data_IF_072541354239
#
_entry.id   IF_072541354239
#
_cell.length_a   1.000
_cell.length_b   1.000
_cell.length_c   1.000
_cell.angle_alpha   90.00
_cell.angle_beta   90.00
_cell.angle_gamma   90.00
#
_symmetry.space_group_name_H-M   'P 1'
#
loop_
_entity.id
_entity.type
_entity.pdbx_description
1 polymer ?
#
# COMPACT_ATOMS: atom_id res chain seq x y z
N UNK A 1 -24.86 -3.22 -21.91
CA UNK A 1 -25.19 -4.14 -20.96
C UNK A 1 -24.22 -4.38 -20.22
N UNK A 2 -23.32 -5.20 -20.36
CA UNK A 2 -21.95 -5.64 -19.71
C UNK A 2 -21.58 -4.37 -18.42
N UNK A 3 -21.16 -3.12 -18.77
CA UNK A 3 -20.96 -2.49 -18.32
C UNK A 3 -21.84 -1.67 -16.81
N UNK A 4 -23.37 -1.76 -17.64
CA UNK A 4 -24.63 -1.30 -16.90
C UNK A 4 -24.57 -2.47 -15.50
N UNK A 5 -24.06 -3.63 -15.72
CA UNK A 5 -24.23 -4.58 -14.89
C UNK A 5 -22.81 -4.62 -13.66
N UNK A 6 -21.57 -3.98 -13.70
CA UNK A 6 -20.84 -3.71 -13.46
C UNK A 6 -20.78 -2.41 -12.70
N UNK A 7 -21.62 -1.27 -13.14
CA UNK A 7 -21.88 0.14 -12.00
C UNK A 7 -22.92 -0.44 -10.93
N UNK A 8 -23.71 -1.22 -11.05
CA UNK A 8 -24.66 -1.76 -10.28
C UNK A 8 -24.56 -2.44 -9.33
N UNK A 9 -23.31 -3.60 -9.41
CA UNK A 9 -22.33 -4.24 -8.50
C UNK A 9 -21.68 -3.14 -7.73
N UNK A 10 -20.88 -2.47 -8.14
CA UNK A 10 -20.20 -1.36 -7.74
C UNK A 10 -20.84 -0.55 -6.86
N UNK A 11 -22.28 -0.16 -7.08
CA UNK A 11 -22.99 0.56 -5.91
C UNK A 11 -23.19 -0.13 -5.01
N UNK A 12 -23.70 -1.42 -5.31
CA UNK A 12 -24.37 -2.51 -4.10
C UNK A 12 -23.38 -2.96 -3.28
N UNK A 13 -22.06 -3.20 -3.83
CA UNK A 13 -20.94 -3.61 -3.20
C UNK A 13 -20.79 -2.91 -1.85
N UNK A 14 -20.68 -1.25 -2.67
CA UNK A 14 -20.22 0.19 -1.52
C UNK A 14 -21.36 0.12 -0.80
N UNK A 15 -22.61 0.27 -0.71
CA UNK A 15 -23.81 -0.04 0.11
C UNK A 15 -23.51 -1.13 1.10
N UNK A 16 -23.17 -1.61 0.75
CA UNK A 16 -23.48 -3.23 1.53
C UNK A 16 -21.90 -3.34 2.33
N UNK A 17 -20.85 -2.73 2.16
CA UNK A 17 -19.58 -2.19 2.81
C UNK A 17 -19.34 -1.15 3.45
N UNK A 18 -20.34 -0.26 3.41
CA UNK A 18 -20.22 1.12 3.87
C UNK A 18 -18.69 1.78 3.57
N UNK A 19 -18.46 1.71 2.08
CA UNK A 19 -17.10 2.37 1.62
C UNK A 19 -17.77 3.24 0.62
N UNK A 20 -17.12 4.47 0.23
CA UNK A 20 -17.22 5.80 -0.69
C UNK A 20 -17.64 5.34 -1.96
N UNK A 21 -15.90 4.10 -1.99
CA UNK A 21 -16.62 3.85 -3.43
C UNK A 21 -16.01 2.68 -3.57
N UNK A 22 -16.53 1.35 -4.70
CA UNK A 22 -15.98 0.50 -5.16
C UNK A 22 -15.36 0.59 -7.23
N UNK A 23 -14.69 0.20 -7.59
CA UNK A 23 -14.24 -0.24 -8.83
C UNK A 23 -13.86 -1.28 -8.79
N UNK A 24 -14.29 -2.29 -10.21
CA UNK A 24 -14.86 -3.87 -9.93
C UNK A 24 -14.19 -3.79 -11.50
N UNK A 25 -12.97 -4.95 -11.95
CA UNK A 25 -12.36 -4.98 -13.13
C UNK A 25 -13.38 -6.51 -13.57
N UNK A 26 -13.34 -6.54 -14.65
CA UNK A 26 -13.72 -7.38 -15.07
C UNK A 26 -12.54 -8.89 -15.53
N UNK A 27 -12.43 -10.17 -15.05
CA UNK A 27 -11.71 -10.67 -15.07
C UNK A 27 -11.40 -11.76 -13.39
N UNK A 28 -10.75 -12.56 -13.72
CA UNK A 28 -10.19 -13.49 -12.16
C UNK A 28 -8.60 -12.69 -11.97
N UNK A 29 -8.72 -11.96 -10.94
CA UNK A 29 -6.86 -12.07 -10.26
C UNK A 29 -6.33 -13.43 -9.87
N UNK A 30 -6.86 -14.02 -9.30
CA UNK A 30 -6.70 -15.50 -9.20
C UNK A 30 -6.21 -16.21 -9.85
N UNK A 31 -6.34 -16.07 -10.81
CA UNK A 31 -6.68 -17.21 -12.49
C UNK A 31 -5.89 -16.20 -13.40
N UNK A 32 -5.98 -15.19 -13.82
CA UNK A 32 -5.14 -14.31 -14.55
C UNK A 32 -4.13 -13.10 -13.73
N UNK A 33 -2.84 -13.01 -14.10
CA UNK A 33 -2.03 -12.25 -13.92
C UNK A 33 -2.11 -10.87 -14.66
N UNK A 34 -2.95 -10.70 -15.42
CA UNK A 34 -3.40 -9.39 -16.19
C UNK A 34 -4.38 -8.76 -15.44
N UNK A 35 -5.19 -9.27 -15.16
CA UNK A 35 -6.40 -9.01 -14.34
C UNK A 35 -5.50 -8.29 -13.06
N UNK A 36 -4.42 -8.84 -12.31
CA UNK A 36 -3.53 -8.27 -10.95
C UNK A 36 -2.90 -6.61 -12.19
N UNK A 37 -2.66 -7.15 -12.68
CA UNK A 37 -1.80 -5.64 -13.55
C UNK A 37 -2.59 -4.73 -13.86
N UNK A 38 -3.99 -4.84 -14.13
CA UNK A 38 -4.98 -3.61 -14.63
C UNK A 38 -5.64 -3.17 -13.07
N UNK A 39 -5.86 -4.11 -12.02
CA UNK A 39 -6.15 -3.27 -10.50
C UNK A 39 -4.64 -2.50 -10.04
N UNK A 40 -3.28 -2.96 -10.02
CA UNK A 40 -2.59 -1.75 -10.32
C UNK A 40 -2.72 -0.80 -10.74
N UNK A 41 -2.98 -0.79 -12.23
CA UNK A 41 -2.97 0.26 -12.73
C UNK A 41 -3.97 1.33 -12.68
N UNK A 42 -5.67 0.47 -12.22
CA UNK A 42 -6.34 1.26 -12.13
C UNK A 42 -6.52 2.17 -10.64
N UNK A 43 -5.76 1.07 -9.84
CA UNK A 43 -5.12 1.71 -8.38
C UNK A 43 -4.39 3.18 -8.46
N UNK A 44 -3.39 3.17 -9.32
CA UNK A 44 -2.17 4.10 -9.64
C UNK A 44 -2.91 5.24 -10.64
N UNK A 45 -3.94 5.20 -11.03
CA UNK A 45 -5.08 6.51 -11.93
C UNK A 45 -5.46 6.92 -10.78
N UNK A 46 -6.04 6.02 -9.49
CA UNK A 46 -6.90 6.92 -8.88
C UNK A 46 -6.08 7.75 -7.59
N UNK A 47 -5.15 6.94 -7.44
CA UNK A 47 -3.78 7.66 -6.76
C UNK A 47 -3.22 8.95 -7.53
N UNK A 48 -2.99 9.18 -8.74
CA UNK A 48 -2.52 10.30 -9.67
C UNK A 48 -3.64 11.12 -9.55
N UNK A 49 -5.12 10.85 -9.67
CA UNK A 49 -6.13 11.80 -9.41
C UNK A 49 -6.32 12.50 -7.90
N UNK A 50 -5.75 11.72 -7.15
CA UNK A 50 -6.10 12.68 -5.78
C UNK A 50 -5.32 13.18 -5.34
N UNK A 51 -4.03 13.20 -6.03
CA UNK A 51 -2.82 13.71 -5.56
C UNK A 51 -2.63 14.96 -6.73
N UNK A 52 -3.75 15.20 -7.92
CA UNK A 52 -4.23 16.01 -8.42
C UNK A 52 -4.23 17.30 -7.98
N UNK A 53 -4.58 17.62 -6.72
CA UNK A 53 -5.18 18.60 -6.08
C UNK A 53 -3.70 20.27 -5.73
N UNK A 54 -2.74 19.71 -5.94
CA UNK A 54 -1.11 20.67 -6.06
C UNK A 54 -1.36 20.62 -4.58
N UNK A 55 -1.66 20.12 -3.83
CA UNK A 55 -1.34 20.47 -2.21
C UNK A 55 -0.16 19.20 -2.12
N UNK A 56 0.04 19.16 -0.79
CA UNK A 56 1.20 18.61 -0.49
C UNK A 56 0.64 17.21 0.26
N UNK A 57 1.12 16.22 -0.27
CA UNK A 57 0.33 14.58 0.50
C UNK A 57 1.80 13.96 1.37
N UNK A 58 0.88 12.87 2.15
CA UNK A 58 2.23 12.41 2.50
C UNK A 58 1.03 10.48 2.52
N UNK A 59 1.85 10.05 1.42
CA UNK A 59 0.94 8.80 1.10
C UNK A 59 2.15 7.78 1.39
N UNK A 60 1.19 7.11 2.40
CA UNK A 60 1.07 5.42 3.08
C UNK A 60 1.36 4.54 2.03
N UNK A 61 2.22 3.38 2.22
CA UNK A 61 2.12 2.48 0.97
C UNK A 61 2.45 1.02 1.90
N UNK A 62 1.49 0.12 2.00
CA UNK A 62 2.11 -1.25 2.19
C UNK A 62 3.05 -1.94 1.03
N UNK A 63 3.30 -3.44 1.35
CA UNK A 63 3.87 -4.33 0.82
C UNK A 63 2.67 -5.15 -0.49
N UNK A 64 3.21 -5.61 -1.04
CA UNK A 64 2.80 -7.06 -1.38
C UNK A 64 2.70 -7.31 -3.38
N UNK A 65 2.40 -8.25 -3.90
CA UNK A 65 2.23 -8.37 -5.50
C UNK A 65 1.25 -6.89 -5.92
N UNK A 66 0.63 -6.76 -5.43
CA UNK A 66 -0.61 -5.91 -5.35
C UNK A 66 -0.31 -4.06 -5.67
N UNK A 67 0.90 -4.10 -4.88
CA UNK A 67 1.16 -2.47 -4.58
C UNK A 67 2.10 -2.48 -5.31
N UNK A 68 2.98 -3.22 -5.47
CA UNK A 68 4.19 -3.67 -6.81
C UNK A 68 3.84 -3.57 -7.77
N UNK A 69 2.16 -3.96 -8.37
CA UNK A 69 1.63 -3.27 -9.85
C UNK A 69 1.38 -2.42 -9.80
N UNK A 70 1.08 -2.05 -8.64
CA UNK A 70 0.58 -0.28 -8.78
C UNK A 70 1.69 0.85 -8.70
N UNK A 71 2.79 0.50 -8.05
CA UNK A 71 3.49 1.11 -8.24
C UNK A 71 4.87 1.30 -9.78
N UNK A 72 4.62 0.67 -10.21
CA UNK A 72 4.83 -0.23 -11.66
C UNK A 72 4.35 0.56 -12.87
N UNK A 73 2.95 0.75 -12.70
CA UNK A 73 1.98 1.46 -13.34
C UNK A 73 1.94 3.52 -13.12
N UNK A 74 2.48 3.96 -11.55
CA UNK A 74 2.10 5.24 -11.66
C UNK A 74 3.04 5.53 -12.78
N UNK A 75 2.24 6.85 -12.98
CA UNK A 75 2.57 8.49 -13.96
C UNK A 75 2.51 9.08 -13.52
N UNK A 76 3.34 10.42 -14.18
CA UNK A 76 3.47 11.52 -13.57
C UNK A 76 4.13 12.14 -12.58
N UNK A 77 3.71 13.63 -12.58
CA UNK A 77 5.13 14.12 -11.56
C UNK A 77 4.57 14.82 -10.07
N UNK A 78 4.65 14.42 -9.32
CA UNK A 78 4.42 14.93 -8.17
C UNK A 78 5.29 15.33 -6.76
N UNK A 79 5.63 16.18 -6.73
CA UNK A 79 7.02 16.68 -6.27
C UNK A 79 7.03 17.05 -4.79
N UNK A 80 5.72 17.33 -4.50
CA UNK A 80 5.53 17.96 -3.15
C UNK A 80 4.95 17.07 -1.92
N UNK A 81 5.09 15.49 -2.93
CA UNK A 81 4.55 14.12 -2.52
C UNK A 81 5.84 13.88 -1.51
N UNK A 82 5.23 13.32 -0.37
CA UNK A 82 6.41 12.57 0.61
C UNK A 82 5.79 11.04 0.66
N UNK A 83 6.30 9.90 0.29
CA UNK A 83 5.96 8.69 0.08
C UNK A 83 6.82 7.97 1.47
N UNK A 84 5.64 7.26 2.34
CA UNK A 84 6.38 6.32 3.24
C UNK A 84 6.14 4.70 3.61
N UNK A 85 6.52 3.92 4.19
CA UNK A 85 5.92 2.83 4.08
C UNK A 85 4.95 2.70 5.37
N UNK A 86 3.84 1.70 5.44
CA UNK A 86 2.87 2.21 6.19
C UNK A 86 3.64 1.01 7.51
N UNK A 87 4.33 0.38 6.98
CA UNK A 87 4.45 -1.20 8.61
C UNK A 87 5.94 -1.06 8.21
N UNK A 88 6.95 -1.73 9.10
CA UNK A 88 7.94 -2.19 9.08
C UNK A 88 8.46 -2.92 7.82
N UNK A 89 9.92 -3.45 7.23
CA UNK A 89 10.14 -4.54 6.43
C UNK A 89 9.60 -5.80 7.35
N UNK A 90 9.00 -6.63 5.93
CA UNK A 90 8.48 -7.35 6.53
C UNK A 90 9.09 -8.89 5.16
N UNK A 91 9.41 -10.07 5.45
CA UNK A 91 9.16 -11.29 4.65
C UNK A 91 10.61 -11.08 3.76
N UNK A 92 10.73 -12.33 2.68
CA UNK A 92 12.00 -12.77 2.22
C UNK A 92 12.33 -11.99 0.85
N UNK A 93 10.98 -11.46 0.48
CA UNK A 93 10.70 -10.83 -0.93
C UNK A 93 10.92 -9.09 -1.06
N UNK A 94 12.09 -8.94 -1.30
CA UNK A 94 12.89 -7.25 -0.86
C UNK A 94 12.14 -6.57 -1.93
N UNK A 95 11.41 -6.70 -2.96
CA UNK A 95 10.83 -6.67 -4.04
C UNK A 95 9.69 -6.28 -3.27
N UNK A 96 8.70 -6.83 -2.43
CA UNK A 96 7.36 -6.82 -2.13
C UNK A 96 7.40 -6.30 -1.26
N UNK A 97 8.42 -5.71 -0.51
CA UNK A 97 8.70 -4.74 1.11
C UNK A 97 7.84 -3.52 1.01
N UNK A 98 6.85 -3.20 1.60
CA UNK A 98 6.87 -1.34 2.10
C UNK A 98 7.53 -0.55 1.77
N UNK A 99 8.76 -0.68 1.96
CA UNK A 99 9.88 0.19 1.73
C UNK A 99 10.69 0.35 0.37
N UNK A 100 10.29 -0.73 -0.34
CA UNK A 100 10.78 -0.77 -1.62
C UNK A 100 9.90 -0.32 -2.58
N UNK A 101 8.74 -0.83 -2.22
CA UNK A 101 7.25 0.11 -2.89
C UNK A 101 7.06 0.97 -2.81
N UNK A 102 7.50 2.09 -1.68
CA UNK A 102 7.55 3.43 -1.37
C UNK A 102 8.57 4.39 -2.13
N UNK A 103 9.39 3.78 -1.96
CA UNK A 103 10.98 3.86 -2.86
C UNK A 103 10.69 3.50 -4.39
N UNK A 104 10.09 2.93 -5.01
CA UNK A 104 9.78 2.90 -6.70
C UNK A 104 8.28 3.80 -6.57
N UNK A 105 7.63 3.67 -5.91
CA UNK A 105 6.70 4.49 -6.41
C UNK A 105 6.86 5.96 -6.10
N UNK A 106 7.41 6.59 -5.35
CA UNK A 106 8.43 7.86 -5.05
C UNK A 106 8.84 8.42 -6.17
N UNK A 107 9.83 7.25 -6.92
CA UNK A 107 11.13 7.62 -7.75
C UNK A 107 9.90 7.94 -9.08
N UNK A 108 9.31 7.26 -9.32
CA UNK A 108 7.90 7.54 -10.78
C UNK A 108 7.02 8.96 -10.55
N UNK A 109 6.89 8.60 -9.27
CA UNK A 109 6.26 9.95 -9.28
C UNK A 109 7.82 11.65 -9.17
N UNK A 110 8.45 11.23 -9.37
CA UNK A 110 9.47 12.74 -8.93
C UNK A 110 9.21 12.62 -7.36
N UNK A 111 9.24 12.34 -6.49
CA UNK A 111 8.48 12.56 -4.96
C UNK A 111 9.40 12.18 -4.05
N UNK A 112 9.40 12.52 -2.69
CA UNK A 112 10.00 12.14 -2.16
C UNK A 112 9.87 10.78 -1.29
N UNK A 113 10.97 9.89 -0.77
CA UNK A 113 10.62 9.49 0.54
C UNK A 113 11.04 9.04 1.50
N UNK A 114 10.96 8.03 2.76
CA UNK A 114 11.45 7.73 4.29
C UNK A 114 11.09 6.66 4.06
N UNK A 115 12.33 5.97 4.24
CA UNK A 115 12.53 4.51 4.82
C UNK A 115 12.02 4.19 6.04
N UNK A 116 11.52 3.11 6.75
CA UNK A 116 11.55 2.27 8.06
C UNK A 116 12.26 1.38 8.08
N UNK A 117 13.55 1.57 8.82
CA UNK A 117 14.27 0.46 8.73
C UNK A 117 14.46 -0.56 10.37
N UNK A 118 12.60 -1.00 10.40
CA UNK A 118 12.27 -1.66 11.59
C UNK A 118 11.43 -2.46 10.95
N UNK A 119 12.38 -3.92 11.71
CA UNK A 119 11.08 -5.36 11.22
C UNK A 119 9.63 -5.01 11.11
N UNK A 120 8.94 -5.08 10.68
CA UNK A 120 7.18 -5.66 11.11
C UNK A 120 7.01 -6.72 12.48
N UNK A 121 8.20 -7.40 12.75
CA UNK A 121 7.70 -8.69 13.74
C UNK A 121 8.31 -7.89 14.77
N UNK A 122 8.89 -7.21 15.50
CA UNK A 122 9.81 -6.73 16.61
C UNK A 122 8.35 -6.78 17.24
N UNK A 123 8.16 -6.95 18.99
CA UNK A 123 7.39 -6.53 19.70
C UNK A 123 7.06 -4.90 20.00
N UNK A 124 6.49 -4.67 20.62
CA UNK A 124 6.18 -3.62 21.17
C UNK A 124 6.99 -2.68 21.71
N UNK A 125 7.55 -3.13 23.24
CA UNK A 125 8.68 -3.18 23.99
C UNK A 125 9.60 -2.84 23.31
N UNK A 126 10.24 -3.46 22.26
CA UNK A 126 11.40 -3.18 21.70
C UNK A 126 10.99 -2.48 20.26
N UNK A 127 10.45 -1.75 19.89
CA UNK A 127 9.77 -0.68 19.08
C UNK A 127 9.78 0.46 19.89
N UNK A 128 9.12 0.64 21.29
CA UNK A 128 9.41 1.45 22.24
C UNK A 128 10.97 1.95 22.73
N UNK A 129 11.82 1.05 22.49
CA UNK A 129 12.86 1.24 22.70
C UNK A 129 13.33 1.82 21.72
N UNK A 130 13.27 1.42 20.30
CA UNK A 130 14.01 2.26 19.06
C UNK A 130 13.24 3.50 19.38
N UNK A 131 12.10 3.49 18.75
CA UNK A 131 11.74 4.94 18.85
C UNK A 131 12.14 6.30 20.06
N UNK A 132 12.51 5.32 21.53
CA UNK A 132 13.14 6.49 22.08
C UNK A 132 14.75 6.76 21.99
N UNK A 133 15.24 5.49 21.62
CA UNK A 133 17.15 5.64 21.60
C UNK A 133 17.38 6.60 19.98
N UNK A 134 16.37 5.66 18.70
CA UNK A 134 16.68 6.55 17.53
C UNK A 134 15.91 7.80 16.75
N UNK A 135 16.53 8.17 17.38
CA UNK A 135 15.43 9.84 16.40
C UNK A 135 15.24 9.80 15.19
N UNK A 136 16.21 9.20 14.27
CA UNK A 136 15.87 9.07 12.93
C UNK A 136 14.42 8.21 12.23
N UNK A 137 14.71 6.59 13.25
CA UNK A 137 13.40 5.97 13.12
C UNK A 137 11.98 6.67 13.72
N UNK A 138 12.50 7.25 14.57
CA UNK A 138 11.26 8.50 15.40
C UNK A 138 10.85 9.28 14.47
N UNK A 139 11.41 10.20 13.95
CA UNK A 139 11.17 11.11 13.01
C UNK A 139 10.54 10.13 11.61
N UNK A 140 10.78 9.40 11.21
CA UNK A 140 9.65 8.84 9.94
C UNK A 140 8.78 7.87 10.22
N UNK A 141 8.31 7.57 11.67
CA UNK A 141 7.25 7.02 12.58
C UNK A 141 6.08 8.34 12.16
N UNK A 142 6.95 9.22 13.08
CA UNK A 142 5.87 10.45 12.54
C UNK A 142 5.72 11.89 11.62
N UNK A 143 6.08 11.35 10.60
CA UNK A 143 5.68 11.21 9.04
C UNK A 143 4.52 10.23 8.85
N UNK A 144 5.09 9.06 9.17
CA UNK A 144 3.63 7.97 8.80
C UNK A 144 2.18 8.22 9.34
N UNK A 145 2.46 8.49 10.73
CA UNK A 145 1.12 9.34 11.85
C UNK A 145 0.60 10.45 11.10
N UNK A 146 1.28 11.31 9.72
CA UNK A 146 0.75 12.14 9.45
C UNK A 146 -0.02 11.95 8.03
N UNK A 147 0.39 10.77 7.50
CA UNK A 147 -0.02 9.97 6.25
C UNK A 147 -1.65 10.72 6.23
N UNK A 148 -2.00 11.32 5.03
CA UNK A 148 -3.44 12.06 4.14
C UNK A 148 -3.99 10.61 3.23
N UNK A 149 -3.05 10.20 2.82
CA UNK A 149 -3.39 8.79 1.72
C UNK A 149 -2.64 7.76 2.49
N UNK A 150 -3.68 6.51 2.83
CA UNK A 150 -3.41 5.13 2.96
C UNK A 150 -3.58 4.55 1.45
N UNK A 151 -2.38 3.60 0.65
CA UNK A 151 -2.81 2.19 -0.09
C UNK A 151 -2.29 1.37 0.63
N UNK A 152 -3.17 0.42 0.39
CA UNK A 152 -3.01 -0.77 1.12
C UNK A 152 -3.35 -2.14 0.41
N UNK A 153 -2.90 -3.23 0.41
CA UNK A 153 -3.84 -4.50 -0.25
C UNK A 153 -4.21 -5.38 1.23
N UNK A 154 -5.57 -6.43 0.72
CA UNK A 154 -5.64 -7.06 1.78
C UNK A 154 -5.47 -7.99 1.55
N UNK A 155 -4.42 -8.67 2.60
CA UNK A 155 -3.73 -10.36 1.95
C UNK A 155 -4.33 -11.36 3.13
N UNK A 156 -4.63 -13.09 2.53
CA UNK A 156 -5.19 -13.66 3.03
C UNK A 156 -4.29 -14.18 4.56
N UNK A 157 -5.06 -14.06 5.87
CA UNK A 157 -4.31 -13.99 7.38
C UNK A 157 -3.80 -15.63 7.23
N UNK A 158 -4.05 -16.40 6.40
CA UNK A 158 -2.86 -18.16 7.03
C UNK A 158 -1.77 -17.49 6.17
N UNK A 159 -1.86 -16.98 4.85
CA UNK A 159 -0.92 -16.49 3.95
C UNK A 159 -0.04 -15.65 5.25
N UNK A 160 0.02 -15.02 5.40
CA UNK A 160 0.48 -13.73 6.06
C UNK A 160 0.84 -14.38 6.91
N UNK A 161 0.42 -15.11 8.23
CA UNK A 161 1.14 -15.32 8.91
C UNK A 161 2.06 -16.34 9.13
N UNK A 162 2.35 -17.00 8.20
CA UNK A 162 3.48 -17.66 7.30
C UNK A 162 4.42 -17.01 7.26
N UNK A 163 4.46 -15.77 6.47
CA UNK A 163 5.20 -15.03 6.20
C UNK A 163 5.70 -14.08 7.45
N UNK A 164 4.59 -13.91 8.28
CA UNK A 164 5.59 -13.54 9.64
C UNK A 164 6.10 -14.01 10.64
N UNK A 165 6.40 -15.94 10.24
CA UNK A 165 6.70 -17.01 10.50
C UNK A 165 6.42 -16.64 12.36
N UNK A 166 4.61 -16.68 11.63
CA UNK A 166 4.22 -17.11 13.13
C UNK A 166 4.15 -18.75 13.69
N UNK A 167 3.43 -18.82 14.98
CA UNK A 167 3.49 -20.45 15.12
C UNK A 167 2.29 -21.20 14.95
N UNK A 168 2.81 -22.30 14.66
CA UNK A 168 1.68 -23.41 13.78
C UNK A 168 0.47 -23.20 14.78
N UNK A 169 0.19 -22.71 16.15
CA UNK A 169 -1.00 -22.80 16.60
C UNK A 169 -1.89 -21.46 16.68
N UNK A 170 -1.36 -20.47 15.81
CA UNK A 170 -1.81 -19.13 15.78
C UNK A 170 -2.08 -19.67 13.56
N UNK A 171 -1.86 -20.31 13.08
CA UNK A 171 -2.56 -20.15 12.00
C UNK A 171 -3.26 -20.66 11.76
#
# INVERSE_FOLDING_TARGET
RKLQDLSTLEKELSDMLDIGRVVILPGDSDQEEVVKREIGRTAARILSKLLADGARHIVAVSGGTTLAAMAANISGSQPNTVVVPARGGLGDNVELQANTIATVLAQRLGASYRQLYVPDSVSEDILNSILKEDVGVRAVVDIIKKADILVHGVGRASVMARHRRLSPEII
#
